data_IF_936061164146
#
_entry.id   IF_936061164146
#
_cell.length_a   1.000
_cell.length_b   1.000
_cell.length_c   1.000
_cell.angle_alpha   90.00
_cell.angle_beta   90.00
_cell.angle_gamma   90.00
#
_symmetry.space_group_name_H-M   'P 1'
#
loop_
_entity.id
_entity.type
_entity.pdbx_description
1 polymer ?
#
# COMPACT_ATOMS: atom_id res chain seq x y z
N UNK A 1 10.91 -10.38 12.55
CA UNK A 1 11.64 -9.72 13.41
C UNK A 1 11.03 -8.57 13.30
N UNK A 2 10.31 -7.25 14.43
CA UNK A 2 9.84 -6.34 13.99
C UNK A 2 10.87 -5.52 13.24
N UNK A 3 10.14 -4.50 12.58
CA UNK A 3 11.65 -3.61 12.30
C UNK A 3 10.99 -2.23 12.62
N UNK A 4 11.91 -1.84 13.39
CA UNK A 4 11.48 -0.54 14.31
C UNK A 4 12.63 0.79 14.28
N UNK A 5 11.63 1.17 13.26
CA UNK A 5 12.13 2.75 12.79
C UNK A 5 12.77 4.16 14.24
N UNK A 6 13.44 4.81 13.97
CA UNK A 6 13.56 6.38 14.92
C UNK A 6 12.19 6.47 14.69
N UNK A 7 11.95 7.70 15.98
CA UNK A 7 10.93 8.64 15.27
C UNK A 7 11.00 9.94 14.53
N UNK A 8 10.12 10.38 14.12
CA UNK A 8 10.39 11.80 13.66
C UNK A 8 10.21 12.56 14.19
N UNK A 9 11.22 13.85 14.26
CA UNK A 9 11.18 14.94 15.09
C UNK A 9 9.98 15.72 14.80
N UNK A 10 9.06 15.84 15.94
CA UNK A 10 7.86 16.69 16.39
C UNK A 10 7.11 15.53 16.18
N UNK A 11 7.11 14.18 15.63
CA UNK A 11 6.30 13.21 15.56
C UNK A 11 5.67 12.96 17.35
N UNK A 12 3.98 13.10 17.11
CA UNK A 12 3.66 12.54 18.09
C UNK A 12 3.86 11.32 18.46
N UNK A 13 3.78 10.78 19.76
CA UNK A 13 4.01 9.05 19.97
C UNK A 13 2.68 8.28 19.54
N UNK A 14 1.77 8.70 19.56
CA UNK A 14 0.94 7.69 19.15
C UNK A 14 0.89 7.94 17.74
N UNK A 15 1.18 8.82 16.59
CA UNK A 15 1.69 8.59 15.28
C UNK A 15 2.41 7.94 14.82
N UNK A 16 3.56 7.89 15.87
CA UNK A 16 4.80 6.94 15.79
C UNK A 16 5.00 5.35 15.83
N UNK A 17 3.73 5.04 17.12
CA UNK A 17 3.41 3.98 17.12
C UNK A 17 2.44 3.39 16.29
N UNK A 18 1.64 4.18 15.60
CA UNK A 18 0.44 3.75 14.32
C UNK A 18 1.46 3.52 13.27
N UNK A 19 2.41 4.23 12.85
CA UNK A 19 3.08 4.01 11.70
C UNK A 19 4.53 2.38 12.00
N UNK A 20 4.69 2.52 13.29
CA UNK A 20 5.31 1.42 13.57
C UNK A 20 4.69 -0.03 13.14
N UNK A 21 3.73 -0.02 13.91
CA UNK A 21 2.61 -1.04 13.27
C UNK A 21 1.78 -1.03 12.41
N UNK A 22 1.62 -0.42 11.16
CA UNK A 22 1.02 -0.08 9.94
C UNK A 22 2.29 -0.69 9.29
N UNK A 23 3.71 -0.29 9.31
CA UNK A 23 4.37 -0.83 8.87
C UNK A 23 4.76 -2.67 9.14
N UNK A 24 4.88 -2.75 10.15
CA UNK A 24 4.67 -4.45 10.70
C UNK A 24 3.87 -5.46 10.10
N UNK A 25 2.67 -4.84 10.39
CA UNK A 25 1.09 -5.26 9.55
C UNK A 25 1.51 -5.98 8.05
N UNK A 26 2.15 -4.64 7.24
CA UNK A 26 2.18 -4.25 6.17
C UNK A 26 2.96 -5.21 5.65
N UNK A 27 4.31 -5.15 5.90
CA UNK A 27 5.26 -6.19 5.50
C UNK A 27 5.52 -7.45 6.38
N UNK A 28 4.40 -7.89 6.64
CA UNK A 28 3.87 -9.22 7.66
C UNK A 28 5.51 -9.89 8.57
N UNK A 29 5.57 -8.49 9.05
CA UNK A 29 6.36 -9.10 10.64
C UNK A 29 5.87 -9.21 11.52
N UNK A 30 4.59 -8.58 11.71
CA UNK A 30 3.15 -8.65 12.77
C UNK A 30 2.44 -9.71 12.03
N UNK A 31 1.93 -11.06 11.82
CA UNK A 31 1.14 -11.71 11.46
C UNK A 31 -0.22 -11.50 11.41
N UNK A 32 -0.88 -12.01 10.49
CA UNK A 32 -2.91 -12.10 10.60
C UNK A 32 -2.51 -13.67 11.62
N UNK A 33 -3.74 -12.80 12.62
CA UNK A 33 -4.30 -13.30 14.04
C UNK A 33 -3.42 -13.56 15.12
N UNK A 34 -2.01 -13.14 15.01
CA UNK A 34 -1.21 -12.99 15.86
C UNK A 34 -1.48 -11.99 17.19
N UNK A 35 -1.07 -12.25 18.10
CA UNK A 35 -1.82 -11.58 19.32
C UNK A 35 -0.40 -10.33 19.70
N UNK A 36 -0.93 -8.88 19.61
CA UNK A 36 -0.12 -7.56 19.83
C UNK A 36 0.54 -7.84 22.02
N UNK A 37 1.63 -8.03 21.82
CA UNK A 37 2.10 -7.65 23.34
C UNK A 37 2.28 -6.74 23.28
N UNK A 38 1.54 -5.61 24.54
CA UNK A 38 1.49 -4.46 24.70
C UNK A 38 3.17 -4.01 25.08
N UNK A 39 3.42 -5.00 26.27
CA UNK A 39 4.41 -4.84 26.67
C UNK A 39 5.57 -4.66 26.30
N UNK A 40 5.99 -5.64 25.66
CA UNK A 40 7.13 -6.14 24.49
C UNK A 40 7.06 -4.55 23.32
N UNK A 41 5.63 -4.22 23.14
CA UNK A 41 5.73 -3.67 22.13
C UNK A 41 6.07 -1.76 22.43
N UNK A 42 5.33 -1.95 23.80
CA UNK A 42 6.01 -0.54 24.82
C UNK A 42 7.15 -0.45 24.98
N UNK A 43 8.42 -1.66 25.16
CA UNK A 43 9.45 -1.64 25.31
C UNK A 43 10.70 -1.03 24.37
N UNK A 44 9.88 -1.89 22.77
CA UNK A 44 10.74 -2.21 21.76
C UNK A 44 10.31 -0.62 21.02
N UNK A 45 9.60 -0.10 21.54
CA UNK A 45 9.32 1.74 20.78
C UNK A 45 9.61 2.44 21.73
N UNK A 46 10.05 1.97 23.29
CA UNK A 46 10.34 3.10 24.13
C UNK A 46 9.11 4.18 24.12
N UNK A 47 8.05 3.64 24.53
CA UNK A 47 6.88 4.25 24.69
C UNK A 47 5.78 4.18 26.16
N UNK A 48 5.00 4.62 26.63
CA UNK A 48 4.05 4.23 27.34
C UNK A 48 2.69 3.36 26.80
N UNK A 49 2.37 2.98 27.65
CA UNK A 49 0.89 2.35 27.01
C UNK A 49 -0.44 3.12 27.02
N UNK A 50 -0.31 4.29 26.89
CA UNK A 50 -1.19 5.11 26.44
C UNK A 50 -1.10 5.68 25.03
N UNK A 51 0.05 5.90 24.03
CA UNK A 51 0.09 5.80 23.03
C UNK A 51 0.15 4.98 22.05
N UNK A 52 0.19 3.46 22.93
CA UNK A 52 -0.09 2.61 21.75
C UNK A 52 -1.44 2.07 21.81
N UNK A 53 -2.60 2.30 22.82
CA UNK A 53 -3.61 1.74 23.33
C UNK A 53 -4.73 2.94 22.18
N UNK A 54 -4.02 4.20 22.30
CA UNK A 54 -4.85 5.24 21.12
C UNK A 54 -4.37 4.77 19.68
N UNK A 55 -3.20 4.14 19.26
CA UNK A 55 -2.93 3.70 17.75
C UNK A 55 -3.37 2.42 17.85
N UNK A 56 -3.64 1.49 18.76
CA UNK A 56 -4.95 0.07 18.55
C UNK A 56 -6.18 0.86 18.47
N UNK A 57 -6.50 1.77 19.30
CA UNK A 57 -8.08 2.08 18.89
C UNK A 57 -8.19 2.54 17.13
N UNK A 58 -7.37 2.85 16.85
CA UNK A 58 -6.76 4.10 15.57
C UNK A 58 -7.16 2.30 13.96
N UNK A 59 -6.38 1.78 14.91
CA UNK A 59 -6.38 0.64 13.58
C UNK A 59 -7.55 -0.16 13.72
N UNK A 60 -8.05 -0.70 15.02
CA UNK A 60 -9.35 -1.55 14.67
C UNK A 60 -10.55 -0.63 14.72
N UNK A 61 -10.81 0.46 14.31
CA UNK A 61 -11.30 1.53 13.21
C UNK A 61 -11.00 0.98 12.27
N UNK A 62 -9.65 1.01 11.51
CA UNK A 62 -9.51 0.84 10.02
C UNK A 62 -9.82 -0.47 9.87
N UNK A 63 -9.75 -1.70 10.89
CA UNK A 63 -10.32 -2.83 10.63
C UNK A 63 -8.87 -3.63 10.58
N UNK A 64 -7.73 -2.99 11.04
CA UNK A 64 -6.15 -4.07 10.67
C UNK A 64 -5.66 -4.36 12.09
N UNK A 65 -6.56 -4.48 12.73
CA UNK A 65 -6.41 -5.20 14.41
C UNK A 65 -8.21 -5.60 14.69
N UNK A 66 -8.11 -6.41 15.41
CA UNK A 66 -9.28 -6.51 16.24
C UNK A 66 -9.28 -6.87 17.94
N UNK A 67 -9.73 -5.47 18.77
CA UNK A 67 -9.64 -5.71 19.88
C UNK A 67 -10.61 -6.64 20.43
N UNK A 68 -10.21 -8.17 21.59
CA UNK A 68 -10.98 -8.61 22.06
C UNK A 68 -10.96 -8.10 23.65
N UNK A 69 -12.38 -8.15 24.08
CA UNK A 69 -12.13 -7.48 25.44
C UNK A 69 -11.87 -8.59 26.16
N UNK A 70 -10.82 -8.11 27.43
CA UNK A 70 -10.08 -8.76 28.42
C UNK A 70 -9.19 -9.67 28.09
N UNK A 71 -8.66 -10.07 26.35
CA UNK A 71 -7.77 -10.94 25.75
C UNK A 71 -6.80 -10.06 25.31
N UNK A 72 -7.31 -9.08 24.53
CA UNK A 72 -5.79 -8.27 23.75
C UNK A 72 -6.08 -7.64 22.70
N UNK A 73 -5.21 -7.44 21.77
CA UNK A 73 -5.67 -6.74 20.21
C UNK A 73 -4.80 -7.97 19.55
N UNK A 74 -5.28 -7.90 18.24
CA UNK A 74 -5.05 -9.00 17.94
C UNK A 74 -4.76 -8.47 16.23
N UNK A 75 -3.49 -8.96 15.12
CA UNK A 75 -3.48 -8.56 14.10
C UNK A 75 -4.94 -8.76 12.95
N UNK A 76 -5.79 -8.40 12.20
CA UNK A 76 -6.43 -8.94 11.33
C UNK A 76 -6.27 -9.76 10.64
N UNK A 77 -7.10 -11.15 10.06
CA UNK A 77 -6.35 -11.47 8.42
C UNK A 77 -7.01 -11.04 7.81
N UNK A 78 -6.67 -11.24 6.20
CA UNK A 78 -6.50 -10.34 5.25
C UNK A 78 -7.98 -10.80 4.63
N UNK A 79 -8.72 -9.37 4.82
CA UNK A 79 -10.24 -9.48 4.33
C UNK A 79 -10.13 -9.49 2.74
N UNK A 80 -10.66 -9.93 1.99
CA UNK A 80 -10.47 -9.66 0.43
C UNK A 80 -11.19 -9.19 0.21
N UNK A 81 -12.68 -8.90 1.01
CA UNK A 81 -13.91 -7.85 0.71
C UNK A 81 -13.80 -7.01 0.56
N UNK A 82 -13.04 -6.12 1.47
CA UNK A 82 -12.20 -5.08 1.83
C UNK A 82 -10.86 -4.50 0.68
N UNK A 83 -10.38 -5.54 0.65
CA UNK A 83 -9.07 -5.26 -0.37
C UNK A 83 -9.68 -5.02 -1.58
N UNK A 84 -11.20 -5.72 -2.30
CA UNK A 84 -11.96 -5.35 -3.68
C UNK A 84 -12.65 -4.62 -3.54
N UNK A 85 -13.10 -3.93 -2.07
CA UNK A 85 -14.05 -2.71 -2.80
C UNK A 85 -13.41 -1.49 -2.77
N UNK A 86 -11.87 -1.32 -2.21
CA UNK A 86 -10.64 -0.83 -2.27
C UNK A 86 -10.07 -0.47 -3.28
N UNK A 87 -9.79 -1.58 -4.24
CA UNK A 87 -9.30 -1.95 -5.48
C UNK A 87 -10.63 -1.20 -6.87
N UNK A 88 -12.18 -1.52 -6.39
CA UNK A 88 -12.94 -1.14 -7.18
C UNK A 88 -12.58 0.44 -6.96
N UNK A 89 -12.78 0.99 -6.02
CA UNK A 89 -12.74 2.56 -5.41
C UNK A 89 -11.10 2.60 -6.44
N UNK A 90 -10.03 2.94 -6.38
CA UNK A 90 -8.90 3.04 -7.14
C UNK A 90 -9.02 2.97 -8.44
N UNK A 91 -9.67 1.78 -8.95
CA UNK A 91 -9.83 1.60 -10.30
C UNK A 91 -10.70 2.67 -11.03
N UNK A 92 -11.65 2.97 -10.49
CA UNK A 92 -12.50 4.42 -10.90
C UNK A 92 -11.73 5.91 -10.67
N UNK A 93 -11.27 5.93 -9.58
CA UNK A 93 -10.48 7.55 -9.36
C UNK A 93 -9.26 7.31 -10.07
N UNK A 94 -8.37 5.96 -9.75
CA UNK A 94 -7.21 6.17 -11.19
C UNK A 94 -7.47 6.51 -12.54
N UNK A 95 -8.55 5.83 -12.97
CA UNK A 95 -8.73 5.93 -14.63
C UNK A 95 -9.14 7.04 -14.72
N UNK A 96 -9.92 7.71 -13.80
CA UNK A 96 -10.34 9.66 -14.00
C UNK A 96 -9.00 10.16 -14.22
N UNK A 97 -8.42 9.88 -13.03
CA UNK A 97 -6.84 10.31 -13.14
C UNK A 97 -5.75 10.51 -14.20
N UNK A 98 -5.69 9.27 -14.84
CA UNK A 98 -5.37 9.37 -15.99
C UNK A 98 -5.48 9.85 -17.33
N UNK A 99 -6.89 9.78 -17.36
CA UNK A 99 -7.78 10.78 -18.47
C UNK A 99 -7.40 12.01 -18.28
N UNK A 100 -7.17 12.84 -16.75
CA UNK A 100 -6.76 14.33 -16.43
C UNK A 100 -5.47 14.64 -16.72
N UNK A 101 -4.48 13.74 -16.34
CA UNK A 101 -3.10 13.60 -16.49
C UNK A 101 -2.56 13.86 -17.65
N UNK A 102 -3.56 13.60 -19.01
CA UNK A 102 -3.13 13.51 -20.42
C UNK A 102 -3.18 14.92 -21.09
N UNK A 103 -3.68 15.74 -20.05
CA UNK A 103 -4.32 17.36 -20.69
C UNK A 103 -3.21 17.96 -19.58
N UNK A 104 -2.53 17.54 -18.63
CA UNK A 104 -2.52 18.40 -17.57
C UNK A 104 -0.63 18.33 -16.97
N UNK A 105 -0.40 17.06 -17.14
CA UNK A 105 0.90 16.87 -17.15
C UNK A 105 2.18 17.52 -17.73
N UNK A 106 2.98 18.57 -17.57
CA UNK A 106 4.47 18.83 -18.05
C UNK A 106 5.41 17.81 -18.32
N UNK A 107 6.16 18.03 -19.23
CA UNK A 107 6.87 17.11 -19.54
C UNK A 107 8.14 16.74 -18.60
N UNK A 108 8.40 17.64 -17.59
CA UNK A 108 9.47 17.10 -16.32
C UNK A 108 8.78 16.61 -15.57
N UNK A 109 7.27 16.51 -14.91
CA UNK A 109 6.42 15.45 -14.32
C UNK A 109 6.43 14.51 -15.14
N UNK A 110 6.52 14.26 -16.20
CA UNK A 110 5.92 13.31 -17.09
C UNK A 110 7.54 12.04 -16.94
N UNK A 111 8.82 12.70 -17.17
CA UNK A 111 10.43 12.41 -16.82
C UNK A 111 10.62 11.82 -15.83
N UNK A 112 9.73 12.88 -15.05
CA UNK A 112 10.12 11.74 -13.26
C UNK A 112 8.94 10.52 -13.03
N UNK A 113 8.54 10.45 -13.68
CA UNK A 113 7.78 9.04 -14.14
C UNK A 113 8.33 7.83 -14.40
N UNK A 114 9.29 8.31 -15.52
CA UNK A 114 9.80 7.65 -16.21
C UNK A 114 10.97 7.35 -15.40
N UNK A 115 11.73 7.87 -14.75
CA UNK A 115 12.78 7.78 -14.06
C UNK A 115 12.06 6.81 -12.88
N UNK A 116 11.30 7.19 -11.72
CA UNK A 116 10.49 6.07 -11.23
C UNK A 116 10.48 4.80 -11.86
N UNK A 117 10.04 4.38 -13.22
CA UNK A 117 9.65 2.91 -13.56
C UNK A 117 11.21 2.25 -14.17
N UNK A 118 12.49 3.28 -14.65
CA UNK A 118 13.37 2.91 -14.78
C UNK A 118 14.28 2.26 -13.48
N UNK A 119 13.87 3.04 -12.05
CA UNK A 119 14.19 2.70 -10.78
C UNK A 119 13.76 1.57 -10.63
N UNK A 120 12.36 1.60 -10.72
CA UNK A 120 11.64 -0.15 -10.28
C UNK A 120 12.30 -1.22 -11.17
N UNK A 121 12.83 -0.86 -12.63
CA UNK A 121 13.45 -1.81 -13.36
C UNK A 121 14.72 -2.46 -13.07
N UNK A 122 15.45 -1.53 -12.27
CA UNK A 122 16.46 -1.99 -11.49
C UNK A 122 16.76 -2.59 -10.61
N UNK A 123 15.69 -2.02 -9.46
CA UNK A 123 14.91 -2.91 -8.34
C UNK A 123 14.63 -4.64 -8.48
N UNK A 124 13.61 -4.58 -9.62
CA UNK A 124 13.75 -5.90 -10.06
C UNK A 124 14.78 -6.90 -10.09
N UNK A 125 15.43 -6.37 -10.74
CA UNK A 125 16.60 -7.24 -11.13
C UNK A 125 17.61 -7.33 -9.72
N UNK A 126 17.35 -6.26 -8.88
CA UNK A 126 18.55 -6.69 -7.59
C UNK A 126 17.52 -7.58 -6.41
N UNK A 127 16.30 -7.76 -6.75
CA UNK A 127 15.77 -8.55 -6.21
C UNK A 127 14.85 -7.53 -4.67
N UNK A 128 14.89 -6.49 -4.79
CA UNK A 128 14.51 -5.72 -3.44
C UNK A 128 12.97 -4.86 -3.42
N UNK A 129 12.53 -6.01 -2.71
CA UNK A 129 10.62 -6.20 -2.71
C UNK A 129 10.45 -4.88 -2.30
N UNK A 130 11.19 -4.31 -1.20
CA UNK A 130 10.96 -3.00 -0.19
C UNK A 130 11.04 -1.63 -1.04
N UNK A 131 12.03 -1.71 -1.99
CA UNK A 131 12.25 -0.88 -3.01
C UNK A 131 11.31 -0.36 -3.97
N UNK A 132 11.01 -1.72 -4.39
CA UNK A 132 9.87 -1.76 -5.58
C UNK A 132 8.12 -1.32 -4.69
N UNK A 133 8.39 -2.02 -3.91
CA UNK A 133 6.89 -1.65 -3.22
C UNK A 133 7.13 0.12 -2.75
N UNK A 134 7.98 0.76 -2.52
CA UNK A 134 8.13 2.14 -2.49
C UNK A 134 8.01 2.78 -3.39
N UNK A 135 8.68 2.05 -4.24
CA UNK A 135 8.27 3.13 -6.19
C UNK A 135 6.92 2.94 -6.69
N UNK A 136 6.15 2.08 -6.10
CA UNK A 136 4.69 1.46 -6.42
C UNK A 136 3.84 2.77 -5.96
N UNK A 137 4.00 3.12 -4.67
CA UNK A 137 3.27 3.85 -3.72
C UNK A 137 3.33 5.63 -4.12
N UNK A 138 4.96 5.56 -4.53
CA UNK A 138 5.66 7.36 -5.32
C UNK A 138 4.98 6.90 -6.29
N UNK A 139 4.34 6.29 -7.48
CA UNK A 139 4.08 6.34 -8.79
C UNK A 139 3.06 6.69 -9.18
N UNK A 140 1.81 6.18 -7.96
CA UNK A 140 0.88 6.13 -7.87
C UNK A 140 0.06 7.82 -6.91
N UNK A 141 1.36 8.12 -5.89
CA UNK A 141 0.87 8.99 -5.21
C UNK A 141 1.50 10.40 -5.79
N UNK A 142 2.20 10.28 -6.77
CA UNK A 142 3.10 11.27 -7.60
C UNK A 142 1.68 11.94 -8.36
N UNK A 143 1.20 10.62 -9.50
CA UNK A 143 0.19 10.98 -10.25
C UNK A 143 -0.94 11.93 -9.70
N UNK A 144 -1.54 11.61 -8.39
CA UNK A 144 -2.78 11.88 -7.75
C UNK A 144 -1.97 13.59 -7.40
N UNK A 145 -0.68 13.77 -6.86
CA UNK A 145 -0.24 15.15 -6.47
C UNK A 145 -0.15 15.88 -7.61
N UNK A 146 0.36 15.72 -8.90
CA UNK A 146 0.61 16.49 -9.97
C UNK A 146 -0.67 16.87 -11.04
N UNK A 147 -1.98 15.77 -10.53
CA UNK A 147 -3.03 16.37 -11.09
C UNK A 147 -4.46 17.01 -10.35
N UNK A 148 -3.84 17.58 -8.42
CA UNK A 148 -4.13 18.26 -7.71
C UNK A 148 -4.87 17.60 -6.75
N UNK A 149 -5.15 15.88 -6.72
CA UNK A 149 -5.88 15.24 -6.70
C UNK A 149 -5.66 14.80 -4.56
N UNK A 150 -5.52 15.60 -4.51
CA UNK A 150 -4.61 15.37 -2.69
C UNK A 150 -5.92 14.84 -1.87
N UNK A 151 -7.04 15.50 -1.96
CA UNK A 151 -8.17 15.09 -1.12
C UNK A 151 -8.57 13.43 -1.56
N UNK A 152 -8.59 13.18 -2.90
CA UNK A 152 -8.75 11.56 -3.67
C UNK A 152 -7.52 10.69 -2.92
N UNK A 153 -6.26 11.38 -3.01
CA UNK A 153 -5.21 10.54 -2.21
C UNK A 153 -4.99 9.99 -0.65
N UNK A 154 -5.54 10.92 0.00
CA UNK A 154 -5.67 11.17 1.61
C UNK A 154 -6.87 9.64 1.86
N UNK A 155 -7.69 10.27 0.48
CA UNK A 155 -8.94 9.01 0.98
C UNK A 155 -8.37 7.31 0.73
N UNK A 156 -7.79 7.41 0.11
CA UNK A 156 -7.39 6.10 -0.74
C UNK A 156 -6.18 5.53 0.38
N UNK A 157 -5.26 6.60 1.09
CA UNK A 157 -4.12 6.25 1.88
C UNK A 157 -4.75 5.90 3.27
N UNK A 158 -5.86 6.55 3.61
CA UNK A 158 -6.55 6.10 4.69
C UNK A 158 -6.87 4.60 5.17
N UNK A 159 -7.14 3.84 3.67
CA UNK A 159 -7.44 2.00 3.72
C UNK A 159 -6.30 1.95 2.82
N UNK A 160 -5.13 2.04 3.03
CA UNK A 160 -4.19 1.89 2.09
C UNK A 160 -3.86 0.37 1.99
N UNK A 161 -3.53 0.25 3.76
CA UNK A 161 -3.23 -0.61 4.68
C UNK A 161 -3.20 -2.12 4.22
N UNK A 162 -4.51 -2.19 4.10
CA UNK A 162 -5.10 -3.65 3.47
C UNK A 162 -4.80 -4.02 2.58
N UNK A 163 -4.94 -2.69 1.40
CA UNK A 163 -4.47 -3.16 -0.06
C UNK A 163 -2.73 -3.50 -0.52
N UNK A 164 -2.00 -2.39 0.49
CA UNK A 164 -0.73 -2.29 0.79
C UNK A 164 -0.20 -4.47 1.29
N UNK A 165 -1.18 -4.36 2.30
CA UNK A 165 -0.39 -5.82 2.29
C UNK A 165 -0.46 -6.76 1.58
N UNK A 166 -1.66 -6.79 0.92
CA UNK A 166 -1.74 -7.81 -0.42
C UNK A 166 -0.75 -7.56 -1.57
N UNK A 167 -0.82 -6.36 -1.55
CA UNK A 167 0.76 -6.23 -2.96
C UNK A 167 1.96 -6.36 -2.48
N UNK A 168 2.50 -6.16 -1.10
CA UNK A 168 3.43 -6.92 -0.77
C UNK A 168 3.70 -8.35 -0.90
N UNK A 169 2.46 -8.93 -0.38
CA UNK A 169 2.49 -10.81 -0.59
C UNK A 169 2.40 -11.00 -1.86
N UNK A 170 1.88 -10.33 -3.06
CA UNK A 170 1.70 -10.53 -4.04
C UNK A 170 3.27 -10.19 -5.02
N UNK A 171 3.86 -9.65 -4.45
CA UNK A 171 5.91 -9.29 -5.13
C UNK A 171 6.47 -11.00 -4.35
N UNK A 172 5.94 -11.03 -3.35
CA UNK A 172 6.38 -12.68 -3.20
C UNK A 172 6.07 -13.99 -3.50
N UNK A 173 5.10 -13.57 -4.23
CA UNK A 173 4.42 -14.89 -4.57
C UNK A 173 4.22 -14.66 -6.72
N UNK A 174 4.45 -13.82 -7.07
CA UNK A 174 4.08 -13.60 -8.44
C UNK A 174 5.57 -12.58 -9.18
N UNK A 175 5.51 -12.91 -10.05
CA UNK A 175 7.00 -11.62 -11.23
C UNK A 175 5.98 -10.51 -11.24
N UNK A 176 7.11 -9.37 -10.71
CA UNK A 176 6.70 -8.18 -10.61
C UNK A 176 6.41 -7.24 -11.72
N UNK A 177 6.92 -7.43 -13.28
CA UNK A 177 7.58 -7.43 -14.51
C UNK A 177 6.07 -6.55 -15.45
N UNK A 178 4.80 -7.21 -15.28
CA UNK A 178 3.82 -6.81 -15.68
C UNK A 178 3.29 -5.73 -15.24
N UNK A 179 2.86 -5.46 -13.89
CA UNK A 179 2.88 -4.31 -13.46
C UNK A 179 3.88 -3.16 -13.20
N UNK A 180 5.41 -3.49 -13.85
CA UNK A 180 6.14 -2.44 -14.23
C UNK A 180 5.95 -2.13 -15.68
N UNK A 181 5.41 -3.37 -16.63
CA UNK A 181 4.90 -2.90 -18.09
C UNK A 181 3.88 -1.74 -17.78
N UNK A 182 2.95 -2.23 -17.19
CA UNK A 182 1.44 -1.27 -16.96
C UNK A 182 1.83 0.23 -16.89
N UNK A 183 2.64 0.37 -15.04
CA UNK A 183 3.16 1.89 -15.29
C UNK A 183 4.06 2.61 -16.88
N UNK A 184 4.91 1.86 -17.03
CA UNK A 184 5.48 1.99 -18.47
C UNK A 184 4.71 2.55 -19.65
N UNK A 185 3.71 1.73 -19.73
CA UNK A 185 2.80 2.04 -20.90
C UNK A 185 1.59 3.00 -20.62
N UNK A 186 0.99 3.09 -19.13
CA UNK A 186 1.10 4.30 -18.74
C UNK A 186 1.21 5.57 -18.42
N UNK A 187 2.24 5.63 -18.46
CA UNK A 187 3.01 6.92 -18.87
C UNK A 187 3.24 7.32 -20.20
N UNK A 188 3.41 6.21 -21.11
CA UNK A 188 3.61 6.25 -22.29
C UNK A 188 2.52 6.96 -23.36
N UNK A 189 1.18 6.30 -22.65
CA UNK A 189 -0.47 6.88 -22.70
C UNK A 189 -0.04 8.11 -22.72
N UNK A 190 -0.12 8.35 -21.70
CA UNK A 190 -0.36 9.92 -20.83
C UNK A 190 0.90 10.88 -21.66
N UNK A 191 1.70 10.77 -22.08
CA UNK A 191 2.43 11.69 -22.76
C UNK A 191 1.92 11.69 -24.10
N UNK A 192 1.44 10.65 -24.63
CA UNK A 192 0.54 10.75 -26.19
C UNK A 192 -0.51 11.43 -26.18
N UNK A 193 -0.59 11.38 -24.69
CA UNK A 193 -2.46 12.09 -25.21
C UNK A 193 -3.92 11.38 -25.19
N UNK A 194 -3.44 10.22 -25.41
CA UNK A 194 -4.37 9.38 -25.60
C UNK A 194 -4.92 8.27 -24.40
N UNK A 195 -6.35 9.55 -23.49
CA UNK A 195 -6.93 9.17 -22.84
C UNK A 195 -7.97 7.53 -22.27
N UNK A 196 -7.97 7.29 -23.86
CA UNK A 196 -8.93 6.08 -23.76
C UNK A 196 -7.45 5.14 -23.16
N UNK A 197 -6.99 4.77 -24.15
CA UNK A 197 -5.68 4.19 -23.47
C UNK A 197 -5.11 4.09 -22.61
N UNK A 198 -4.81 5.63 -22.28
CA UNK A 198 -4.54 5.67 -20.18
C UNK A 198 -5.75 5.04 -19.48
N UNK A 199 -6.75 5.30 -19.28
CA UNK A 199 -7.57 4.79 -18.53
C UNK A 199 -8.15 3.51 -18.76
N UNK A 200 -8.22 2.70 -20.10
CA UNK A 200 -7.83 1.19 -20.33
C UNK A 200 -6.26 0.92 -19.01
N UNK A 201 -5.58 1.33 -19.29
CA UNK A 201 -4.07 0.75 -19.41
C UNK A 201 -4.56 0.73 -17.28
N UNK A 202 -4.73 2.03 -16.28
CA UNK A 202 -5.00 2.25 -15.62
C UNK A 202 -6.08 0.95 -15.03
N UNK A 203 -7.12 0.92 -15.71
CA UNK A 203 -8.04 -0.11 -15.22
C UNK A 203 -7.58 -1.21 -15.38
N UNK A 204 -6.65 -1.93 -16.31
CA UNK A 204 -6.14 -3.41 -16.50
C UNK A 204 -4.48 -3.49 -15.49
N UNK A 205 -4.40 -2.33 -14.59
CA UNK A 205 -2.92 -2.37 -14.23
C UNK A 205 -4.02 -2.53 -12.39
N UNK A 206 -5.00 -1.57 -12.37
CA UNK A 206 -5.85 -2.46 -11.03
C UNK A 206 -6.69 -3.44 -10.89
N UNK A 207 -6.74 -4.48 -11.77
CA UNK A 207 -7.18 -5.79 -12.21
C UNK A 207 -6.54 -6.48 -11.86
N UNK A 208 -5.26 -6.20 -11.26
CA UNK A 208 -4.06 -7.22 -11.46
C UNK A 208 -3.75 -8.33 -10.28
N UNK A 209 -4.59 -7.27 -9.03
CA UNK A 209 -4.88 -7.92 -8.10
C UNK A 209 -5.65 -9.25 -8.37
N UNK A 210 -6.63 -9.50 -8.59
CA UNK A 210 -7.85 -10.20 -9.02
C UNK A 210 -7.27 -11.64 -9.57
N UNK A 211 -6.02 -11.46 -10.26
CA UNK A 211 -5.59 -12.69 -10.94
C UNK A 211 -4.14 -12.60 -9.52
N UNK A 212 -3.89 -12.40 -9.05
CA UNK A 212 -2.82 -12.67 -7.85
C UNK A 212 -3.47 -13.01 -6.61
N UNK A 213 -4.97 -13.44 -6.12
CA UNK A 213 -5.28 -13.13 -4.88
C UNK A 213 -5.70 -15.30 -4.86
N UNK A 214 -5.77 -16.03 -5.75
CA UNK A 214 -5.55 -17.23 -5.45
C UNK A 214 -4.22 -18.18 -5.60
N UNK A 215 -3.45 -16.90 -5.81
CA UNK A 215 -1.64 -17.48 -5.86
C UNK A 215 -0.97 -17.22 -3.79
N UNK A 216 -1.93 -15.86 -3.68
CA UNK A 216 -1.42 -14.87 -2.44
C UNK A 216 -1.82 -16.12 -1.42
N UNK A 217 -3.07 -16.81 -1.54
CA UNK A 217 -4.12 -18.37 -0.35
C UNK A 217 -3.47 -19.29 -0.71
N UNK A 218 -2.52 -19.17 -1.65
CA UNK A 218 -2.32 -21.35 -1.64
C UNK A 218 -0.64 -20.70 -1.28
N UNK A 219 -0.10 -20.09 -1.32
CA UNK A 219 1.37 -19.46 -1.05
C UNK A 219 1.00 -19.16 0.49
N UNK A 220 0.25 -18.42 1.50
CA UNK A 220 0.03 -18.35 2.66
C UNK A 220 -1.64 -17.91 3.09
N UNK A 221 -2.32 -19.75 2.93
CA UNK A 221 -3.05 -19.98 3.69
C UNK A 221 -3.40 -19.63 5.00
N UNK A 222 -2.68 -19.46 5.77
CA UNK A 222 -2.76 -19.45 7.11
C UNK A 222 -3.18 -17.75 7.43
N UNK A 223 -3.10 -16.86 6.50
CA UNK A 223 -3.14 -15.64 6.42
C UNK A 223 -4.45 -15.07 6.12
N UNK A 224 -5.61 -15.87 6.02
CA UNK A 224 -6.66 -15.67 5.51
C UNK A 224 -8.09 -16.28 6.73
N UNK A 225 -8.78 -15.70 6.76
CA UNK A 225 -9.78 -16.64 7.42
C UNK A 225 -11.30 -16.59 6.81
N UNK A 226 -11.30 -17.27 5.82
CA UNK A 226 -12.47 -17.96 4.95
C UNK A 226 -12.93 -19.75 5.66
#
# INVERSE_FOLDING_TARGET
>A
MLNITEKIEGEAAKDYVLRQLIYNIVHTNLLPGQKLEAPELCSLMNVSNNPLREAELELAQSKLIEIKPKIGAFVSYVNTDIVEQLRDLRCVLEAQLAVEACDILTKSQLDSLYENVALWEMYIKRGDEEKIFTLDKEFHGSLYKMCGKTVWYNLVESMAPHFDRTTILSFRCKETGRILKDHGELVSAIENKDKEKAAHISQRHMSRYSENIDAIRKHFPDYFND
#
